data_IF_201446772736
#
_entry.id   IF_201446772736
#
_cell.length_a   1.000
_cell.length_b   1.000
_cell.length_c   1.000
_cell.angle_alpha   90.00
_cell.angle_beta   90.00
_cell.angle_gamma   90.00
#
_symmetry.space_group_name_H-M   'P 1'
#
loop_
_entity.id
_entity.type
_entity.pdbx_description
1 polymer ?
#
# COMPACT_ATOMS: atom_id res chain seq x y z
N UNK A 1 -7.95 13.23 -17.18
CA UNK A 1 -6.72 13.53 -17.87
C UNK A 1 -6.42 12.11 -18.09
N UNK A 2 -6.12 10.96 -19.01
CA UNK A 2 -5.61 9.63 -19.11
C UNK A 2 -3.87 9.60 -18.13
N UNK A 3 -3.84 8.48 -17.70
CA UNK A 3 -2.55 8.61 -16.62
C UNK A 3 -1.53 7.64 -17.86
N UNK A 4 -0.79 8.28 -18.45
CA UNK A 4 0.09 7.90 -19.62
C UNK A 4 0.86 6.86 -18.57
N UNK A 5 1.74 5.59 -19.45
CA UNK A 5 2.72 4.64 -18.65
C UNK A 5 3.33 4.37 -19.45
N UNK A 6 4.43 4.24 -19.23
CA UNK A 6 5.73 4.00 -20.25
C UNK A 6 6.84 3.05 -19.24
N UNK A 7 7.33 1.82 -20.51
CA UNK A 7 7.97 0.66 -19.51
C UNK A 7 9.43 0.74 -19.02
N UNK A 8 9.60 2.02 -19.12
CA UNK A 8 11.32 1.87 -18.23
C UNK A 8 11.03 2.84 -17.12
N UNK A 9 8.99 3.22 -17.09
CA UNK A 9 9.23 3.74 -15.62
C UNK A 9 9.21 3.19 -14.34
N UNK A 10 10.20 3.70 -13.75
CA UNK A 10 10.28 2.92 -12.05
C UNK A 10 9.27 3.34 -11.02
N UNK A 11 8.61 2.11 -10.47
CA UNK A 11 7.38 2.00 -10.05
C UNK A 11 7.42 1.67 -8.40
N UNK A 12 7.25 2.31 -7.69
CA UNK A 12 7.36 1.86 -6.28
C UNK A 12 5.24 1.56 -5.92
N UNK A 13 5.03 0.62 -5.21
CA UNK A 13 3.66 0.41 -4.76
C UNK A 13 3.24 0.39 -3.32
N UNK A 14 2.57 0.65 -2.76
CA UNK A 14 2.13 1.21 -1.29
C UNK A 14 0.66 0.74 -1.36
N UNK A 15 0.69 -0.94 -0.73
CA UNK A 15 -0.62 -1.24 -0.09
C UNK A 15 -1.04 -0.73 1.13
N UNK A 16 -2.04 -0.31 1.70
CA UNK A 16 -3.40 -0.54 2.71
C UNK A 16 -3.99 -2.02 2.25
N UNK A 17 -3.25 -2.63 3.38
CA UNK A 17 -3.67 -4.03 3.70
C UNK A 17 -5.08 -4.60 4.12
N UNK A 18 -5.21 -3.49 5.06
CA UNK A 18 -6.16 -3.09 5.43
C UNK A 18 -7.65 -2.83 4.90
N UNK A 19 -7.02 -1.25 4.30
CA UNK A 19 -8.44 -1.06 3.85
C UNK A 19 -8.83 -2.13 2.08
N UNK A 20 -7.88 -2.81 1.51
CA UNK A 20 -8.40 -3.49 0.51
C UNK A 20 -9.08 -4.55 0.97
N UNK A 21 -8.89 -5.32 2.33
CA UNK A 21 -9.15 -6.18 2.67
C UNK A 21 -10.37 -6.07 2.96
N UNK A 22 -10.76 -5.37 3.73
CA UNK A 22 -12.00 -4.96 4.04
C UNK A 22 -13.05 -4.52 2.96
N UNK A 23 -12.40 -3.08 2.14
CA UNK A 23 -13.12 -3.12 1.28
C UNK A 23 -13.98 -4.61 0.33
N UNK A 24 -12.73 -5.16 0.01
CA UNK A 24 -13.14 -6.88 -0.96
C UNK A 24 -14.49 -7.43 -0.26
N UNK A 25 -14.08 -7.51 1.44
CA UNK A 25 -14.97 -8.23 2.30
C UNK A 25 -16.32 -7.93 2.07
N UNK A 26 -16.58 -6.70 2.49
CA UNK A 26 -18.20 -5.61 2.58
C UNK A 26 -18.22 -5.48 1.15
N UNK A 27 -17.53 -5.13 -0.09
CA UNK A 27 -18.30 -5.47 -1.29
C UNK A 27 -18.40 -6.54 -1.97
N UNK A 28 -17.32 -7.04 -1.97
CA UNK A 28 -17.63 -8.35 -2.74
C UNK A 28 -17.83 -9.77 -2.18
N UNK A 29 -17.87 -9.78 -0.72
CA UNK A 29 -17.42 -10.84 0.07
C UNK A 29 -16.68 -11.87 -0.28
N UNK A 30 -15.46 -11.08 -0.70
CA UNK A 30 -14.35 -12.03 -1.38
C UNK A 30 -12.94 -11.72 -0.63
N UNK A 31 -11.85 -12.61 -1.24
CA UNK A 31 -10.61 -11.92 -0.38
C UNK A 31 -9.48 -11.40 -1.83
N UNK A 32 -8.82 -10.36 -1.67
CA UNK A 32 -8.01 -9.46 -2.45
C UNK A 32 -6.69 -10.76 -2.63
N UNK A 33 -6.66 -10.97 -3.92
CA UNK A 33 -5.44 -11.51 -4.30
C UNK A 33 -4.26 -10.50 -4.53
N UNK A 34 -3.18 -10.22 -3.42
CA UNK A 34 -2.74 -9.26 -3.83
C UNK A 34 -1.52 -8.96 -4.92
N UNK A 35 -1.35 -10.45 -5.12
CA UNK A 35 0.06 -10.30 -6.88
C UNK A 35 -1.04 -10.43 -7.66
N UNK A 36 -1.84 -10.77 -8.01
CA UNK A 36 -2.67 -10.16 -8.95
C UNK A 36 -3.03 -8.17 -9.19
N UNK A 37 -3.17 -7.80 -8.19
CA UNK A 37 -3.37 -6.52 -7.74
C UNK A 37 -2.02 -5.93 -8.49
N UNK A 38 -0.94 -6.31 -7.80
CA UNK A 38 0.62 -5.95 -8.39
C UNK A 38 0.86 -6.37 -9.87
N UNK A 39 0.65 -7.37 -10.30
CA UNK A 39 0.87 -7.39 -11.57
C UNK A 39 0.17 -6.40 -12.49
N UNK A 40 -1.37 -6.53 -12.05
CA UNK A 40 -2.23 -5.59 -12.87
C UNK A 40 -2.16 -4.09 -13.05
N UNK A 41 -1.55 -4.06 -11.59
CA UNK A 41 -1.58 -2.28 -11.23
C UNK A 41 -0.15 -1.63 -11.91
N UNK A 42 1.30 -2.64 -11.82
CA UNK A 42 2.38 -2.70 -12.31
C UNK A 42 2.10 -2.20 -13.68
N UNK A 43 1.43 -3.34 -14.25
CA UNK A 43 1.59 -3.38 -16.37
C UNK A 43 3.38 -3.89 -16.57
N UNK A 44 3.91 -3.72 -17.81
CA UNK A 44 5.00 -3.56 -18.27
C UNK A 44 6.05 -2.85 -17.70
N UNK A 45 6.20 -2.26 -16.46
CA UNK A 45 7.08 -1.51 -15.99
C UNK A 45 7.76 -1.91 -14.71
N UNK A 46 8.75 -1.36 -14.65
CA UNK A 46 9.75 -1.65 -13.96
C UNK A 46 9.48 -1.23 -12.23
N UNK A 47 8.77 -2.71 -11.40
CA UNK A 47 8.90 -2.78 -9.93
C UNK A 47 10.07 -2.25 -9.22
N UNK A 48 10.55 -1.03 -8.96
CA UNK A 48 11.35 -1.11 -8.02
C UNK A 48 11.16 -1.26 -6.25
N UNK A 49 9.87 -1.55 -5.65
CA UNK A 49 9.37 -2.08 -4.68
C UNK A 49 7.74 -2.32 -4.09
N UNK A 50 7.98 -3.28 -3.64
CA UNK A 50 5.96 -3.53 -3.06
C UNK A 50 5.98 -3.37 -1.72
N UNK A 51 5.09 -2.38 -1.12
CA UNK A 51 5.41 -2.63 0.37
C UNK A 51 3.53 -2.81 0.90
N UNK A 52 3.36 -3.74 1.82
CA UNK A 52 2.14 -4.08 2.52
C UNK A 52 2.28 -3.69 3.96
N UNK A 53 1.04 -2.82 3.89
CA UNK A 53 1.59 -1.97 5.61
C UNK A 53 0.04 -2.94 6.34
N UNK A 54 0.59 -3.53 7.56
CA UNK A 54 -0.35 -4.54 7.79
C UNK A 54 -0.26 -4.44 9.53
N UNK A 55 -1.35 -4.29 10.20
CA UNK A 55 -0.97 -4.48 11.68
C UNK A 55 -1.48 -5.84 12.45
N UNK A 56 -0.43 -5.76 12.90
CA UNK A 56 -1.00 -7.34 14.02
C UNK A 56 -2.30 -7.35 14.72
N UNK A 57 -2.84 -8.15 14.51
CA UNK A 57 -4.01 -8.64 15.21
C UNK A 57 -3.63 -9.94 16.54
N UNK A 58 -3.93 -9.56 17.35
CA UNK A 58 -3.66 -10.48 18.76
C UNK A 58 -3.86 -11.98 18.60
N UNK A 59 -4.22 -12.70 17.50
CA UNK A 59 -4.58 -13.83 16.90
C UNK A 59 -3.47 -14.96 16.26
N UNK A 60 -2.27 -14.35 16.00
CA UNK A 60 -1.02 -14.85 15.50
C UNK A 60 -1.46 -15.63 14.28
N UNK A 61 -2.62 -16.25 13.37
CA UNK A 61 -3.37 -16.44 12.07
C UNK A 61 -2.73 -15.98 11.03
N UNK A 62 -1.86 -14.97 11.34
CA UNK A 62 -1.64 -14.04 9.84
C UNK A 62 0.20 -14.96 9.26
N UNK A 63 0.58 -16.02 9.61
CA UNK A 63 1.93 -16.31 9.17
C UNK A 63 2.03 -16.84 7.92
N UNK A 64 0.95 -17.27 7.36
CA UNK A 64 0.79 -17.65 6.33
C UNK A 64 0.39 -16.90 4.99
N UNK A 65 -0.83 -15.94 5.29
CA UNK A 65 -0.38 -14.49 4.73
C UNK A 65 0.65 -13.78 4.10
N UNK A 66 1.61 -13.40 5.25
CA UNK A 66 3.18 -13.16 5.26
C UNK A 66 3.32 -13.63 4.16
N UNK A 67 3.64 -14.98 4.64
CA UNK A 67 4.40 -15.66 3.92
C UNK A 67 4.02 -15.66 2.33
N UNK A 68 2.84 -15.84 1.97
CA UNK A 68 1.86 -15.36 0.81
C UNK A 68 2.84 -14.30 -0.14
N UNK A 69 2.35 -13.13 0.91
CA UNK A 69 2.98 -11.86 -0.01
C UNK A 69 4.27 -11.79 0.10
N UNK A 70 5.56 -12.08 1.14
CA UNK A 70 7.12 -11.80 0.47
C UNK A 70 7.41 -13.02 -0.77
N UNK A 71 6.69 -14.20 -1.10
CA UNK A 71 6.84 -15.31 -1.54
C UNK A 71 6.52 -14.15 -3.36
N UNK A 72 5.72 -13.24 -2.97
CA UNK A 72 5.48 -12.45 -3.97
C UNK A 72 5.87 -11.25 -4.60
N UNK A 73 7.21 -10.94 -2.98
CA UNK A 73 8.46 -10.07 -4.27
C UNK A 73 7.40 -8.74 -2.62
N UNK A 74 6.53 -8.53 -2.00
CA UNK A 74 5.54 -7.82 -1.41
C UNK A 74 6.74 -7.51 0.23
N UNK A 75 7.15 -6.25 0.60
CA UNK A 75 8.08 -6.10 1.48
C UNK A 75 6.38 -6.16 2.54
N UNK A 76 6.58 -6.54 3.87
CA UNK A 76 5.90 -6.25 4.49
C UNK A 76 5.95 -5.71 6.29
N UNK A 77 5.42 -4.51 6.16
CA UNK A 77 5.72 -2.87 7.78
C UNK A 77 4.14 -3.88 8.30
N UNK A 78 4.71 -4.47 9.42
CA UNK A 78 3.96 -4.70 10.36
C UNK A 78 4.00 -3.34 11.81
N UNK A 79 2.60 -2.96 12.02
CA UNK A 79 2.60 -2.19 13.32
C UNK A 79 1.79 -2.81 14.54
N UNK A 80 2.36 -2.84 15.46
CA UNK A 80 1.12 -3.16 16.79
C UNK A 80 0.02 -2.07 17.64
N UNK A 81 -1.33 -2.87 17.80
CA UNK A 81 -2.15 -2.26 17.98
C UNK A 81 -1.62 -1.14 19.21
N UNK A 82 -2.06 0.39 19.04
CA UNK A 82 -1.33 0.66 19.55
C UNK A 82 -2.88 1.24 20.49
N UNK A 83 -2.68 1.04 22.16
CA UNK A 83 -3.40 1.56 22.60
C UNK A 83 -3.30 2.98 23.96
N UNK A 84 -4.13 3.58 23.48
CA UNK A 84 -3.76 5.19 24.20
C UNK A 84 -4.75 4.72 25.91
N UNK A 85 -3.74 5.90 26.32
CA UNK A 85 -4.12 6.06 27.68
C UNK A 85 -5.55 5.85 28.26
N UNK A 86 -6.31 6.54 27.08
CA UNK A 86 -7.92 6.83 27.32
C UNK A 86 -8.50 5.23 26.47
N UNK A 87 -8.02 4.16 26.35
CA UNK A 87 -9.03 3.19 25.87
C UNK A 87 -8.99 3.42 24.20
N UNK A 88 -8.81 4.16 23.72
CA UNK A 88 -9.28 4.59 22.21
C UNK A 88 -7.60 3.82 21.71
N UNK A 89 -7.82 2.78 20.22
CA UNK A 89 -7.09 1.79 19.84
C UNK A 89 -7.06 2.16 18.43
N UNK A 90 -5.65 2.75 18.18
CA UNK A 90 -4.90 3.32 16.70
C UNK A 90 -4.44 2.11 15.76
N UNK A 91 -4.68 1.66 15.05
CA UNK A 91 -4.46 0.60 14.29
C UNK A 91 -4.41 1.24 12.42
N UNK A 92 -4.18 2.58 11.91
CA UNK A 92 -3.80 2.96 10.84
C UNK A 92 -2.24 3.05 10.55
N UNK A 93 -2.05 3.17 9.64
CA UNK A 93 -0.60 3.17 8.49
C UNK A 93 -0.13 4.14 8.15
N UNK A 94 -1.54 5.30 8.27
CA UNK A 94 -1.97 6.54 7.23
C UNK A 94 -0.51 7.27 7.31
N UNK A 95 0.26 7.82 8.36
CA UNK A 95 1.21 8.61 8.64
C UNK A 95 2.32 7.72 7.58
N UNK A 96 2.80 6.35 8.33
CA UNK A 96 3.82 5.66 7.59
C UNK A 96 3.98 5.64 6.39
N UNK A 97 2.82 5.53 5.88
CA UNK A 97 2.20 5.07 4.40
C UNK A 97 2.70 6.61 3.52
N UNK A 98 2.34 7.36 4.03
CA UNK A 98 2.37 9.07 3.19
C UNK A 98 4.29 9.46 3.72
N UNK A 99 4.65 8.92 4.94
CA UNK A 99 6.23 9.08 4.78
C UNK A 99 7.51 8.67 4.29
N UNK A 100 6.93 6.90 3.75
CA UNK A 100 7.73 6.41 3.25
C UNK A 100 7.24 6.43 1.47
N UNK A 101 6.26 6.58 1.35
CA UNK A 101 5.30 7.29 0.19
C UNK A 101 6.36 8.57 -0.48
N UNK A 102 6.55 10.09 0.33
CA UNK A 102 7.57 10.82 0.19
C UNK A 102 8.56 10.59 -0.06
N UNK A 103 9.54 9.77 0.52
CA UNK A 103 10.75 9.30 0.47
C UNK A 103 10.83 8.65 -0.65
N UNK A 104 10.35 7.87 -1.02
CA UNK A 104 10.47 6.83 -2.40
C UNK A 104 10.07 7.95 -3.62
N UNK A 105 9.33 9.00 -3.53
CA UNK A 105 8.62 9.56 -4.88
C UNK A 105 10.19 10.29 -5.33
N UNK A 106 10.99 10.60 -4.90
CA UNK A 106 12.81 11.28 -5.30
C UNK A 106 13.26 9.58 -5.68
N UNK A 107 12.73 8.98 -5.54
CA UNK A 107 13.79 7.66 -6.01
C UNK A 107 13.20 6.79 -6.95
N UNK A 108 11.70 7.17 -8.14
CA UNK A 108 10.88 6.20 -8.80
C UNK A 108 10.18 7.59 -9.58
N UNK A 109 9.82 6.87 -10.46
CA UNK A 109 9.02 7.82 -11.88
C UNK A 109 7.55 8.01 -11.74
N UNK A 110 7.28 7.02 -10.92
CA UNK A 110 5.34 6.70 -10.40
C UNK A 110 5.39 6.06 -9.25
N UNK A 111 4.56 6.35 -8.65
CA UNK A 111 4.04 5.59 -7.35
C UNK A 111 2.44 5.08 -7.36
N UNK A 112 2.18 3.75 -6.93
CA UNK A 112 0.77 3.57 -6.51
C UNK A 112 0.34 3.38 -5.63
N UNK A 113 -0.55 3.81 -4.83
CA UNK A 113 -1.65 4.08 -3.85
C UNK A 113 -2.21 2.58 -3.94
N UNK A 114 -2.77 1.89 -3.59
CA UNK A 114 -3.48 0.68 -3.50
C UNK A 114 -4.43 1.19 -1.52
N UNK A 115 -5.09 2.04 -1.61
CA UNK A 115 -6.06 2.36 -0.68
C UNK A 115 -7.21 2.86 -1.65
N UNK A 116 -8.29 3.07 -0.52
CA UNK A 116 -9.63 3.81 -0.81
C UNK A 116 -9.37 5.12 0.05
N UNK A 117 -8.91 5.15 0.55
CA UNK A 117 -9.06 6.50 2.00
C UNK A 117 -8.39 7.64 1.18
N UNK A 118 -9.68 8.27 1.09
CA UNK A 118 -9.42 9.93 0.86
C UNK A 118 -8.20 10.78 1.68
N UNK A 119 -8.40 10.91 2.58
CA UNK A 119 -7.07 11.19 3.42
C UNK A 119 -5.14 11.07 3.28
N UNK A 120 -5.25 10.35 2.11
CA UNK A 120 -4.45 10.50 1.05
C UNK A 120 -4.19 11.34 -0.07
N UNK A 121 -4.98 12.09 -0.38
CA UNK A 121 -5.69 13.28 -1.43
C UNK A 121 -4.36 14.00 -1.04
N UNK A 122 -4.17 14.63 -0.20
CA UNK A 122 -3.10 15.87 -0.07
C UNK A 122 -1.67 15.05 0.15
N UNK A 123 -1.38 13.83 0.18
CA UNK A 123 -0.04 13.09 -0.38
C UNK A 123 -0.21 13.24 -1.74
N UNK A 124 -0.86 12.88 -2.28
CA UNK A 124 -1.09 12.32 -3.60
C UNK A 124 -0.61 13.68 -4.60
N UNK A 125 -1.64 15.30 -4.05
CA UNK A 125 -1.07 16.30 -4.43
C UNK A 125 0.44 16.72 -4.50
N UNK A 126 0.93 16.25 -3.29
CA UNK A 126 2.34 16.63 -2.67
C UNK A 126 3.50 16.15 -3.97
N UNK A 127 3.02 15.08 -4.21
CA UNK A 127 3.88 14.15 -4.83
C UNK A 127 3.91 14.35 -6.16
N UNK A 128 2.96 14.38 -6.90
CA UNK A 128 2.53 14.88 -8.00
C UNK A 128 3.26 16.78 -7.92
N UNK A 129 3.07 17.18 -6.83
CA UNK A 129 4.30 18.44 -6.92
C UNK A 129 5.85 18.53 -7.24
N UNK A 130 6.13 17.08 -7.09
CA UNK A 130 7.68 16.62 -7.34
C UNK A 130 8.01 16.22 -8.41
N UNK A 131 6.97 16.03 -9.69
CA UNK A 131 7.25 15.32 -10.71
C UNK A 131 6.93 14.04 -11.05
N UNK A 132 6.63 13.21 -9.54
CA UNK A 132 6.31 12.21 -9.74
C UNK A 132 4.77 11.21 -9.61
N UNK A 133 4.75 10.56 -11.18
CA UNK A 133 3.34 10.32 -11.66
C UNK A 133 2.58 9.70 -10.47
N UNK A 134 1.22 9.45 -9.89
CA UNK A 134 0.72 8.60 -8.85
C UNK A 134 -1.18 8.94 -9.51
#
# INVERSE_FOLDING_TARGET
>A
MGVIRHSEQRVAIFIDTQNLYHSAKNLYKAKVNFGAVIKIALGDRKLIRAISYVVNTEGGEEGAFFEALEKVGIEIKTKDLQIFYGGAKKADWDVGMAVDAIKLAQKVDAIILATGDGDFIPLVEYVKSQGCQV
#
